data_IF_732700067215
#
_entry.id   IF_732700067215
#
_cell.length_a   1.000
_cell.length_b   1.000
_cell.length_c   1.000
_cell.angle_alpha   90.00
_cell.angle_beta   90.00
_cell.angle_gamma   90.00
#
_symmetry.space_group_name_H-M   'P 1'
#
loop_
_entity.id
_entity.type
_entity.pdbx_description
1 polymer ?
#
# COMPACT_ATOMS: atom_id res chain seq x y z
N UNK A 1 -9.78 5.89 13.69
CA UNK A 1 -11.25 6.12 12.96
C UNK A 1 -11.86 4.51 12.13
N UNK A 2 -12.11 3.88 12.64
CA UNK A 2 -13.13 2.57 12.51
C UNK A 2 -12.28 2.00 11.44
N UNK A 3 -11.21 1.99 10.95
CA UNK A 3 -10.74 1.95 9.16
C UNK A 3 -10.84 2.83 8.09
N UNK A 4 -11.26 3.71 8.39
CA UNK A 4 -11.12 4.87 7.31
C UNK A 4 -10.32 5.76 7.53
N UNK A 5 -9.72 6.30 6.47
CA UNK A 5 -10.52 6.11 5.16
C UNK A 5 -10.89 5.17 4.54
N UNK A 6 -9.77 4.28 4.46
CA UNK A 6 -9.70 2.70 3.83
C UNK A 6 -10.05 2.57 2.16
N UNK A 7 -10.73 2.04 1.66
CA UNK A 7 -10.62 1.77 0.38
C UNK A 7 -10.91 3.88 -0.21
N UNK A 8 -11.76 4.70 0.44
CA UNK A 8 -11.51 5.83 -0.15
C UNK A 8 -10.76 6.71 0.26
N UNK A 9 -9.63 6.29 0.55
CA UNK A 9 -8.41 7.06 1.06
C UNK A 9 -8.08 8.24 -0.43
N UNK A 10 -7.96 8.12 -1.23
CA UNK A 10 -7.87 9.08 -2.25
C UNK A 10 -8.76 10.12 -2.78
N UNK A 11 -10.04 9.78 -1.92
CA UNK A 11 -11.59 10.42 -2.38
C UNK A 11 -12.20 11.04 -0.83
N UNK A 12 -10.78 10.80 0.07
CA UNK A 12 -11.50 11.39 1.58
C UNK A 12 -11.79 12.97 1.71
N UNK A 13 -12.82 12.88 2.03
CA UNK A 13 -13.32 14.77 1.60
C UNK A 13 -13.44 15.43 0.16
N UNK A 14 -13.87 13.73 -0.42
CA UNK A 14 -13.72 14.22 -2.15
C UNK A 14 -12.69 14.33 -3.13
N UNK A 15 -13.23 14.27 -4.33
CA UNK A 15 -11.89 14.56 -5.34
C UNK A 15 -11.26 15.90 -5.29
N UNK A 16 -11.74 16.36 -4.80
CA UNK A 16 -10.70 18.21 -4.96
C UNK A 16 -10.14 18.61 -4.05
N UNK A 17 -10.60 17.58 -2.77
CA UNK A 17 -9.86 17.67 -1.55
C UNK A 17 -8.36 17.73 -1.63
N UNK A 18 -7.41 18.91 -1.33
CA UNK A 18 -6.27 18.67 -1.10
C UNK A 18 -5.53 17.60 0.27
N UNK A 19 -4.28 17.07 0.37
CA UNK A 19 -3.87 16.29 0.75
C UNK A 19 -4.00 17.01 2.78
N UNK A 20 -3.72 18.32 2.39
CA UNK A 20 -3.39 19.52 3.48
C UNK A 20 -4.95 19.46 4.69
N UNK A 21 -5.97 19.85 3.65
CA UNK A 21 -7.50 19.38 4.27
C UNK A 21 -7.91 18.19 4.95
N UNK A 22 -7.12 16.95 4.30
CA UNK A 22 -7.04 15.30 4.36
C UNK A 22 -6.63 15.15 5.82
N UNK A 23 -5.15 15.49 5.93
CA UNK A 23 -4.66 15.82 7.16
C UNK A 23 -4.98 16.11 8.19
N UNK A 24 -5.82 18.16 8.37
CA UNK A 24 -5.94 18.37 9.24
C UNK A 24 -7.64 17.65 9.74
N UNK A 25 -8.03 16.55 8.85
CA UNK A 25 -9.55 16.31 9.21
C UNK A 25 -8.99 14.94 9.98
N UNK A 26 -8.40 14.43 9.78
CA UNK A 26 -7.72 13.25 10.19
C UNK A 26 -6.93 13.49 11.64
N UNK A 27 -6.08 14.69 11.61
CA UNK A 27 -5.54 14.95 12.68
C UNK A 27 -6.84 15.46 13.75
N UNK A 28 -7.73 16.24 13.26
CA UNK A 28 -8.46 17.11 13.96
C UNK A 28 -9.51 16.11 14.70
N UNK A 29 -9.81 14.87 14.17
CA UNK A 29 -10.58 13.76 14.39
C UNK A 29 -10.15 12.95 15.67
N UNK A 30 -8.61 13.20 15.92
CA UNK A 30 -7.64 11.58 16.68
C UNK A 30 -6.93 13.07 17.72
N UNK A 31 -7.41 14.22 17.72
CA UNK A 31 -6.48 14.99 18.77
C UNK A 31 -6.34 14.77 19.95
N UNK A 32 -7.61 14.18 20.51
CA UNK A 32 -7.55 13.59 21.66
C UNK A 32 -7.09 12.21 21.95
N UNK A 33 -6.08 11.78 21.48
CA UNK A 33 -6.18 10.49 21.27
C UNK A 33 -4.47 10.36 21.65
N UNK A 34 -4.22 10.02 22.79
CA UNK A 34 -2.63 9.25 23.37
C UNK A 34 -2.06 8.54 21.95
N UNK A 35 -0.86 8.36 21.88
CA UNK A 35 0.10 8.26 20.94
C UNK A 35 -0.05 6.41 20.78
N UNK A 36 -0.40 5.85 21.65
CA UNK A 36 -0.90 4.34 21.54
C UNK A 36 -2.35 4.15 20.93
N UNK A 37 -2.92 4.95 21.04
CA UNK A 37 -5.00 4.68 19.89
C UNK A 37 -4.45 5.32 18.84
N UNK A 38 -3.07 5.70 18.49
CA UNK A 38 -3.02 6.68 16.83
C UNK A 38 -2.85 5.47 15.73
N UNK A 39 -2.97 3.92 16.14
CA UNK A 39 -2.43 2.69 15.22
C UNK A 39 -3.19 3.02 13.95
N UNK A 40 -2.61 2.88 12.53
CA UNK A 40 -2.77 2.78 11.05
C UNK A 40 -2.05 1.23 10.65
N UNK A 41 -3.00 1.25 9.24
CA UNK A 41 -1.61 0.50 8.63
C UNK A 41 -2.16 1.34 7.02
N UNK A 42 -0.98 1.63 6.25
CA UNK A 42 -1.21 1.29 4.92
C UNK A 42 -1.20 -0.10 4.23
N UNK A 43 -2.26 -0.78 3.52
CA UNK A 43 -2.52 -1.62 2.78
C UNK A 43 -2.47 -1.70 1.26
N UNK A 44 -1.53 -2.35 0.29
CA UNK A 44 -1.58 -2.75 -1.06
C UNK A 44 -2.34 -3.91 -1.46
N UNK A 45 -3.00 -4.15 -2.27
CA UNK A 45 -3.46 -5.42 -2.82
C UNK A 45 -3.46 -5.67 -4.06
N UNK A 46 -2.72 -6.67 -4.97
CA UNK A 46 -1.87 -6.82 -6.30
C UNK A 46 -2.97 -8.09 -6.83
N UNK A 47 -4.12 -7.67 -7.67
CA UNK A 47 -4.79 -8.83 -8.44
C UNK A 47 -3.21 -9.02 -9.81
N UNK A 48 -3.29 -10.44 -9.80
CA UNK A 48 -2.21 -10.74 -11.44
C UNK A 48 -3.44 -12.03 -11.97
N UNK A 49 -4.24 -11.87 -12.81
CA UNK A 49 -4.59 -12.38 -14.25
C UNK A 49 -4.13 -12.25 -15.17
N UNK A 50 -4.25 -13.76 -15.72
CA UNK A 50 -3.76 -14.08 -16.84
C UNK A 50 -5.53 -13.73 -18.07
N UNK A 51 -4.71 -13.37 -19.80
CA UNK A 51 -5.65 -13.18 -20.27
C UNK A 51 -6.28 -14.58 -20.72
N UNK A 52 -7.62 -14.20 -20.66
CA UNK A 52 -8.80 -15.34 -21.35
C UNK A 52 -8.30 -16.55 -19.94
N UNK A 53 -8.12 -16.04 -18.85
CA UNK A 53 -8.19 -16.76 -17.59
C UNK A 53 -9.62 -16.37 -16.60
N UNK A 54 -10.03 -17.54 -16.21
CA UNK A 54 -11.11 -16.90 -15.13
C UNK A 54 -10.15 -16.80 -13.46
N UNK A 55 -9.06 -17.26 -13.54
CA UNK A 55 -8.42 -17.39 -12.26
C UNK A 55 -7.46 -15.80 -12.35
N UNK A 56 -7.69 -15.14 -11.04
CA UNK A 56 -6.92 -14.20 -10.42
C UNK A 56 -6.47 -14.56 -8.63
N UNK A 57 -5.02 -14.38 -9.50
CA UNK A 57 -4.08 -15.01 -8.12
C UNK A 57 -4.24 -13.53 -7.35
N UNK A 58 -4.22 -13.32 -6.00
CA UNK A 58 -4.59 -11.80 -5.69
C UNK A 58 -3.05 -12.14 -4.41
N UNK A 59 -2.33 -11.03 -4.03
CA UNK A 59 -1.29 -11.13 -2.95
C UNK A 59 -1.45 -9.32 -2.42
N UNK A 60 -0.71 -9.41 -1.20
CA UNK A 60 -1.22 -7.96 -0.62
C UNK A 60 0.34 -8.08 0.60
N UNK A 61 0.26 -6.58 0.78
CA UNK A 61 1.27 -6.31 1.60
C UNK A 61 0.55 -4.96 2.45
N UNK A 62 1.49 -5.35 3.73
CA UNK A 62 0.73 -3.73 4.70
C UNK A 62 1.88 -3.69 5.65
N UNK A 63 1.96 -2.46 6.00
CA UNK A 63 3.06 -1.65 6.70
C UNK A 63 2.16 -1.16 8.02
N UNK A 64 2.48 -1.72 8.85
CA UNK A 64 1.91 -1.33 10.70
C UNK A 64 2.43 0.37 11.01
N UNK A 65 1.53 1.29 11.29
CA UNK A 65 2.58 2.55 12.14
C UNK A 65 1.50 3.18 12.72
N UNK A 66 1.38 4.38 13.28
CA UNK A 66 0.52 5.77 13.99
C UNK A 66 0.53 6.57 13.18
N UNK A 67 -0.61 6.76 13.45
CA UNK A 67 -0.89 8.79 12.72
C UNK A 67 0.03 9.83 13.69
N UNK A 68 0.48 10.49 13.18
CA UNK A 68 1.70 11.38 13.50
C UNK A 68 0.43 12.30 14.34
N UNK A 69 1.06 13.17 15.37
CA UNK A 69 0.34 14.62 15.46
C UNK A 69 0.67 15.75 14.59
N UNK A 70 1.34 16.05 13.79
CA UNK A 70 2.17 16.62 12.80
C UNK A 70 2.76 16.04 11.57
N UNK A 71 2.17 16.16 10.75
CA UNK A 71 3.05 16.06 9.37
C UNK A 71 4.55 16.67 9.37
N UNK A 72 5.11 15.42 9.12
CA UNK A 72 6.59 15.93 8.92
C UNK A 72 7.40 14.94 7.80
N UNK A 73 7.91 15.57 6.90
CA UNK A 73 9.18 14.98 6.10
C UNK A 73 8.52 15.50 4.83
N UNK A 74 9.23 15.41 3.27
CA UNK A 74 8.90 16.07 1.96
C UNK A 74 9.10 14.78 0.94
N UNK A 75 9.26 13.37 1.25
CA UNK A 75 9.30 12.94 0.39
C UNK A 75 7.78 11.93 0.44
N UNK A 76 8.12 11.19 -0.68
CA UNK A 76 6.95 10.18 -1.02
C UNK A 76 5.70 10.82 -1.32
N UNK A 77 4.11 10.57 -1.23
CA UNK A 77 3.40 11.04 -1.58
C UNK A 77 2.15 10.48 -0.83
N UNK A 78 0.77 11.38 -0.78
CA UNK A 78 -0.24 11.03 0.03
C UNK A 78 -0.27 11.66 1.32
N UNK A 79 -0.32 10.47 1.83
CA UNK A 79 -0.65 10.09 3.64
C UNK A 79 0.60 10.02 4.17
N UNK A 80 1.63 10.30 3.81
CA UNK A 80 2.90 9.81 3.83
C UNK A 80 3.68 10.62 5.39
N UNK A 81 3.56 12.19 5.13
CA UNK A 81 3.60 13.00 5.90
C UNK A 81 3.28 12.77 7.38
N UNK A 82 2.47 12.17 7.11
CA UNK A 82 1.35 11.58 8.88
C UNK A 82 1.45 10.09 8.99
N UNK A 83 2.24 9.48 8.67
CA UNK A 83 2.22 7.68 8.86
C UNK A 83 3.61 7.63 9.46
N UNK A 84 3.40 7.82 11.25
CA UNK A 84 5.16 7.58 11.94
C UNK A 84 4.98 5.97 11.72
N UNK A 85 6.33 5.59 11.25
CA UNK A 85 6.62 4.17 12.16
C UNK A 85 7.79 4.30 13.21
N UNK A 86 7.48 3.86 14.57
CA UNK A 86 7.91 3.61 15.99
C UNK A 86 9.68 3.22 15.15
N UNK A 87 9.25 2.00 14.61
CA UNK A 87 11.17 1.25 14.49
C UNK A 87 11.88 1.96 13.53
N UNK A 88 11.44 3.16 13.14
CA UNK A 88 12.34 4.19 12.20
C UNK A 88 12.63 5.71 13.29
N UNK A 89 11.87 5.99 13.65
CA UNK A 89 11.32 7.21 14.51
C UNK A 89 10.79 8.48 13.61
N UNK A 90 10.71 8.00 12.62
CA UNK A 90 10.47 8.95 11.47
C UNK A 90 8.79 8.52 10.66
N UNK A 91 8.50 9.43 10.52
CA UNK A 91 7.59 9.40 9.15
C UNK A 91 7.89 8.35 7.85
N UNK A 92 6.67 8.02 7.06
CA UNK A 92 7.19 7.25 5.39
C UNK A 92 7.62 8.45 4.95
N UNK A 93 7.18 9.68 4.82
CA UNK A 93 7.88 10.76 4.14
C UNK A 93 9.28 11.66 4.64
N UNK A 94 9.84 10.91 5.85
CA UNK A 94 10.95 10.99 6.42
C UNK A 94 12.15 10.13 5.85
N UNK A 95 11.55 9.43 5.24
CA UNK A 95 12.58 7.94 4.87
C UNK A 95 12.83 7.53 3.44
N UNK A 96 14.39 7.66 3.19
CA UNK A 96 14.68 7.77 1.63
C UNK A 96 14.36 6.71 0.73
N UNK A 97 13.54 6.78 -0.78
CA UNK A 97 12.70 6.18 -1.30
C UNK A 97 13.07 4.92 -1.90
N UNK A 98 14.75 4.40 -1.54
CA UNK A 98 15.32 3.02 -1.26
C UNK A 98 14.81 2.36 -0.30
N UNK A 99 14.63 2.70 0.94
CA UNK A 99 14.41 1.54 2.36
C UNK A 99 12.29 2.08 2.18
N UNK A 100 12.22 3.32 1.33
CA UNK A 100 10.36 2.73 1.11
C UNK A 100 9.69 1.62 0.49
N UNK A 101 10.80 1.60 -0.64
CA UNK A 101 10.54 0.00 -1.45
C UNK A 101 10.92 -1.43 -1.02
N UNK A 102 11.52 -1.21 0.20
CA UNK A 102 11.82 -2.19 0.90
C UNK A 102 10.74 -2.51 1.83
N UNK A 103 10.12 -1.20 2.27
CA UNK A 103 9.51 -1.61 3.77
C UNK A 103 7.79 -1.26 3.53
N UNK A 104 7.16 -0.31 2.88
CA UNK A 104 6.06 -0.43 2.15
C UNK A 104 5.25 -1.55 2.27
N UNK A 105 3.97 -1.64 2.47
CA UNK A 105 2.97 -1.95 2.16
C UNK A 105 2.61 -2.23 0.36
N UNK A 106 3.07 -1.38 -0.41
CA UNK A 106 3.50 -1.60 -2.05
C UNK A 106 4.70 -2.25 -1.97
N UNK A 107 6.13 -2.34 -1.58
CA UNK A 107 7.12 -2.76 -1.41
C UNK A 107 6.94 -4.52 -1.25
N UNK A 108 6.35 -4.95 -0.18
CA UNK A 108 6.53 -5.80 0.46
C UNK A 108 4.77 -6.31 -0.49
N UNK A 109 3.80 -6.14 -1.20
CA UNK A 109 3.17 -6.93 -2.12
C UNK A 109 3.77 -6.58 -3.23
N UNK A 110 4.55 -6.12 -3.95
CA UNK A 110 5.61 -6.42 -5.24
C UNK A 110 6.64 -7.36 -5.13
N UNK A 111 7.14 -7.84 -3.91
CA UNK A 111 7.88 -8.86 -3.93
C UNK A 111 6.67 -9.99 -3.90
N UNK A 112 5.85 -10.16 -3.17
CA UNK A 112 4.92 -11.49 -2.85
C UNK A 112 4.12 -11.39 -4.66
N UNK A 113 4.25 -10.68 -5.64
CA UNK A 113 3.29 -10.96 -6.89
C UNK A 113 4.31 -11.48 -7.98
N UNK A 114 5.63 -11.13 -7.64
CA UNK A 114 6.96 -11.51 -8.16
C UNK A 114 6.94 -13.09 -8.47
N UNK A 115 6.92 -14.38 -7.58
CA UNK A 115 6.60 -15.50 -7.92
C UNK A 115 5.02 -15.89 -8.32
N UNK A 116 4.26 -15.47 -8.40
CA UNK A 116 2.98 -15.54 -8.48
C UNK A 116 3.25 -15.48 -10.25
N UNK A 117 3.74 -13.96 -10.65
CA UNK A 117 3.87 -14.00 -12.26
C UNK A 117 5.13 -15.05 -12.62
N UNK A 118 5.90 -15.35 -12.06
CA UNK A 118 6.56 -16.58 -12.60
C UNK A 118 6.18 -17.59 -12.69
N UNK A 119 5.08 -18.35 -11.76
CA UNK A 119 4.31 -19.39 -11.81
C UNK A 119 3.42 -19.77 -13.12
N UNK A 120 2.72 -18.21 -13.25
CA UNK A 120 2.02 -18.03 -14.06
C UNK A 120 2.99 -18.33 -16.11
N UNK A 121 4.09 -17.67 -15.72
CA UNK A 121 4.46 -17.24 -17.06
C UNK A 121 4.81 -18.98 -17.36
N UNK A 122 5.62 -19.42 -16.46
CA UNK A 122 5.83 -20.67 -16.64
C UNK A 122 4.76 -22.03 -16.95
N UNK A 123 3.48 -21.53 -16.39
CA UNK A 123 2.27 -22.95 -17.28
C UNK A 123 2.02 -22.38 -17.83
N UNK A 124 1.99 -21.14 -18.74
CA UNK A 124 2.00 -20.91 -20.32
C UNK A 124 2.31 -21.29 -21.17
N UNK A 125 4.14 -21.34 -20.74
CA UNK A 125 4.99 -21.68 -21.77
C UNK A 125 4.53 -23.35 -21.96
N UNK A 126 4.40 -24.00 -20.97
CA UNK A 126 4.39 -25.23 -20.92
C UNK A 126 2.83 -25.55 -21.67
N UNK A 127 1.59 -25.05 -21.65
CA UNK A 127 0.22 -24.67 -22.26
C UNK A 127 1.18 -24.60 -23.92
N UNK A 128 1.29 -23.66 -24.31
CA UNK A 128 1.48 -22.89 -25.54
C UNK A 128 2.54 -23.99 -26.32
N UNK A 129 3.79 -25.11 -25.56
CA UNK A 129 4.44 -25.83 -26.12
C UNK A 129 3.88 -27.37 -26.21
N UNK A 130 2.80 -27.73 -25.79
CA UNK A 130 1.74 -29.13 -25.74
C UNK A 130 0.85 -28.61 -26.63
N UNK A 131 0.26 -27.17 -26.97
CA UNK A 131 -0.51 -26.83 -28.35
C UNK A 131 0.27 -27.33 -29.47
N UNK A 132 1.50 -26.80 -29.58
CA UNK A 132 2.06 -27.01 -30.72
C UNK A 132 2.90 -27.93 -30.75
N UNK A 133 2.81 -29.15 -30.43
CA UNK A 133 3.15 -30.22 -29.86
C UNK A 133 2.14 -31.40 -30.98
N UNK A 134 1.09 -30.88 -30.80
CA UNK A 134 -0.49 -31.56 -31.15
C UNK A 134 -1.00 -30.63 -32.47
N UNK A 135 -0.23 -30.09 -33.37
CA UNK A 135 -0.90 -29.37 -34.22
C UNK A 135 0.26 -30.30 -35.52
#
# INVERSE_FOLDING_TARGET
>A
LGGGPGARSARFLGEDAGYEERFARILGEMAELPSEKRWARFRCVIAVAEPGSEEVKLCQGEVQGLIAFEPRGEQGFGYDPIFYLPQHARTMAELPSQMKDLISHRGRATMRARPLLKEMLHEQRRRKGTADALS
#
